data_IF_759590902372
#
_entry.id   IF_759590902372
#
_cell.length_a   1.000
_cell.length_b   1.000
_cell.length_c   1.000
_cell.angle_alpha   90.00
_cell.angle_beta   90.00
_cell.angle_gamma   90.00
#
_symmetry.space_group_name_H-M   'P 1'
#
loop_
_entity.id
_entity.type
_entity.pdbx_description
1 polymer ?
#
# COMPACT_ATOMS: atom_id res chain seq x y z
N UNK A 1 15.12 16.71 -21.61
CA UNK A 1 15.53 15.03 -21.06
C UNK A 1 14.07 15.14 -20.50
N UNK A 2 14.18 15.61 -19.16
CA UNK A 2 13.18 15.56 -17.93
C UNK A 2 11.14 15.41 -18.35
N UNK A 3 11.13 15.64 -19.52
CA UNK A 3 10.16 15.45 -19.88
C UNK A 3 9.30 14.12 -20.24
N UNK A 4 9.96 13.60 -20.77
CA UNK A 4 9.97 12.10 -21.33
C UNK A 4 9.92 11.45 -19.74
N UNK A 5 10.73 11.25 -18.96
CA UNK A 5 10.92 10.47 -17.79
C UNK A 5 9.62 11.08 -17.07
N UNK A 6 8.80 12.07 -17.07
CA UNK A 6 7.48 12.71 -16.49
C UNK A 6 6.40 11.64 -16.97
N UNK A 7 6.36 11.80 -18.12
CA UNK A 7 5.09 11.38 -18.76
C UNK A 7 5.04 10.02 -18.73
N UNK A 8 6.26 9.15 -18.66
CA UNK A 8 6.47 7.50 -18.66
C UNK A 8 6.22 7.62 -17.16
N UNK A 9 6.22 8.12 -16.29
CA UNK A 9 6.13 7.79 -14.56
C UNK A 9 4.66 8.05 -14.52
N UNK A 10 3.90 8.88 -14.97
CA UNK A 10 2.22 9.16 -14.92
C UNK A 10 1.29 8.26 -15.80
N UNK A 11 2.05 7.71 -16.96
CA UNK A 11 1.29 6.36 -17.70
C UNK A 11 1.50 5.30 -16.91
N UNK A 12 2.59 5.31 -16.40
CA UNK A 12 2.80 3.58 -15.44
C UNK A 12 1.66 4.38 -14.40
N UNK A 13 1.87 4.85 -13.24
CA UNK A 13 0.96 5.29 -11.85
C UNK A 13 -0.50 4.83 -12.87
N UNK A 14 -0.92 5.46 -14.17
CA UNK A 14 -2.49 4.80 -14.22
C UNK A 14 -2.65 3.58 -14.55
N UNK A 15 -1.74 3.06 -15.49
CA UNK A 15 -1.64 1.58 -15.69
C UNK A 15 -1.53 0.56 -14.40
N UNK A 16 -0.58 1.13 -13.16
CA UNK A 16 -0.31 0.16 -12.05
C UNK A 16 -2.27 0.48 -11.37
N UNK A 17 -2.74 1.70 -11.66
CA UNK A 17 -4.24 1.61 -11.18
C UNK A 17 -5.22 0.87 -11.72
N UNK A 18 -4.96 0.63 -12.96
CA UNK A 18 -5.75 0.05 -14.06
C UNK A 18 -5.62 -2.06 -14.16
N UNK A 19 -4.26 -2.13 -13.49
CA UNK A 19 -3.80 -3.38 -12.95
C UNK A 19 -5.04 -3.81 -11.73
N UNK A 20 -4.98 -2.58 -10.77
CA UNK A 20 -5.67 -2.90 -9.72
C UNK A 20 -7.38 -2.73 -9.52
N UNK A 21 -7.81 -2.54 -11.06
CA UNK A 21 -8.90 -2.50 -11.04
C UNK A 21 -9.48 -0.54 -11.06
N UNK A 22 -8.45 0.29 -10.59
CA UNK A 22 -8.69 1.29 -11.02
C UNK A 22 -8.79 2.12 -12.46
N UNK A 23 -9.34 3.65 -12.71
CA UNK A 23 -9.57 4.33 -14.10
C UNK A 23 -8.34 5.06 -13.81
N UNK A 24 -7.98 5.59 -12.42
CA UNK A 24 -6.86 6.57 -12.44
C UNK A 24 -5.60 6.18 -10.56
N UNK A 25 -4.64 6.54 -11.25
CA UNK A 25 -3.86 6.54 -9.74
C UNK A 25 -4.20 7.38 -8.94
N UNK A 26 -5.09 8.41 -8.81
CA UNK A 26 -5.78 9.33 -7.63
C UNK A 26 -6.80 8.21 -7.23
N UNK A 27 -7.86 7.83 -7.63
CA UNK A 27 -8.77 6.68 -7.08
C UNK A 27 -8.32 5.53 -6.23
N UNK A 28 -7.32 4.87 -7.20
CA UNK A 28 -6.27 3.89 -6.24
C UNK A 28 -5.66 4.41 -4.73
N UNK A 29 -5.25 5.57 -5.35
CA UNK A 29 -4.01 6.32 -4.01
C UNK A 29 -5.39 6.33 -2.68
N UNK A 30 -6.34 6.61 -3.00
CA UNK A 30 -7.69 7.09 -1.54
C UNK A 30 -7.95 5.58 -1.31
N UNK A 31 -7.73 4.16 -1.64
CA UNK A 31 -7.68 3.07 -1.45
C UNK A 31 -6.82 2.24 -1.02
N UNK A 32 -5.85 2.97 -0.84
CA UNK A 32 -4.11 2.68 -0.10
C UNK A 32 -4.10 2.87 0.52
N UNK A 33 -3.26 2.75 2.23
CA UNK A 33 -2.67 3.05 3.07
C UNK A 33 -1.19 2.72 3.29
N UNK A 34 -0.40 3.25 3.67
CA UNK A 34 0.41 3.22 4.07
C UNK A 34 0.97 1.91 5.53
N UNK A 35 1.47 1.15 5.57
CA UNK A 35 1.24 0.43 6.98
C UNK A 35 2.51 0.25 7.64
N UNK A 36 4.05 0.15 7.04
CA UNK A 36 5.01 0.18 7.47
C UNK A 36 6.07 1.34 6.85
N UNK A 37 7.09 1.55 7.11
CA UNK A 37 8.22 1.90 6.29
C UNK A 37 9.45 0.68 6.20
N UNK A 38 10.14 0.76 4.66
CA UNK A 38 10.76 -0.34 5.05
C UNK A 38 12.55 0.45 4.78
N UNK A 39 13.28 0.69 5.56
CA UNK A 39 14.62 1.73 5.58
C UNK A 39 15.57 0.52 4.61
N UNK A 40 16.22 1.66 3.33
CA UNK A 40 16.30 2.79 3.58
C UNK A 40 15.29 3.63 3.30
N UNK A 41 15.08 3.32 1.81
CA UNK A 41 13.79 4.00 1.27
C UNK A 41 13.11 3.25 0.31
N UNK A 42 11.72 2.32 0.76
CA UNK A 42 10.49 1.87 0.54
C UNK A 42 10.02 1.83 1.57
N UNK A 43 8.23 1.72 1.33
CA UNK A 43 7.26 1.98 1.98
C UNK A 43 6.09 0.61 1.46
N UNK A 44 5.69 0.01 2.65
CA UNK A 44 4.80 -1.23 2.68
C UNK A 44 3.30 -0.49 2.22
N UNK A 45 2.97 -0.75 1.03
CA UNK A 45 1.22 -0.15 1.19
C UNK A 45 -0.07 -1.23 0.82
N UNK A 46 -0.81 -1.07 1.32
CA UNK A 46 -1.98 -1.79 1.45
C UNK A 46 -3.15 -1.30 0.78
N UNK A 47 -3.80 -1.94 -0.65
CA UNK A 47 -4.91 -1.09 -0.88
C UNK A 47 -6.01 -2.39 -1.01
N UNK A 48 -7.28 -1.70 -0.84
CA UNK A 48 -8.76 -2.07 -0.89
C UNK A 48 -9.11 -2.40 -2.49
N UNK A 49 -8.86 -3.52 -3.03
CA UNK A 49 -9.71 -4.00 -4.09
C UNK A 49 -11.20 -2.99 -4.52
N UNK A 50 -11.34 -3.11 -5.68
CA UNK A 50 -12.61 -2.67 -5.84
C UNK A 50 -14.28 -4.00 -5.71
N UNK A 51 -13.36 -5.28 -5.88
CA UNK A 51 -14.02 -6.44 -5.18
C UNK A 51 -14.02 -6.57 -3.94
N UNK A 52 -13.56 -5.75 -3.02
CA UNK A 52 -13.29 -6.00 -2.05
C UNK A 52 -11.85 -6.71 -1.04
N UNK A 53 -11.18 -7.38 -2.27
CA UNK A 53 -10.07 -8.37 -1.64
C UNK A 53 -8.74 -6.84 -1.47
N UNK A 54 -7.92 -7.20 -0.99
CA UNK A 54 -6.39 -6.28 -0.51
C UNK A 54 -5.52 -6.90 -1.19
N UNK A 55 -4.47 -5.62 -1.52
CA UNK A 55 -3.69 -6.00 -3.16
C UNK A 55 -1.85 -5.14 -1.93
N UNK A 56 -0.92 -5.99 -1.55
CA UNK A 56 0.22 -5.67 -1.16
C UNK A 56 1.35 -5.37 -2.15
N UNK A 57 1.24 -3.70 -1.62
CA UNK A 57 2.61 -3.85 -2.79
C UNK A 57 3.73 -2.58 -2.05
N UNK A 58 4.89 -2.50 -2.80
CA UNK A 58 6.04 -1.82 -2.51
C UNK A 58 6.42 -0.96 -3.49
N UNK A 59 7.28 0.48 -3.25
CA UNK A 59 7.50 1.27 -4.06
C UNK A 59 9.30 1.33 -4.35
N UNK A 60 9.70 0.16 -3.93
CA UNK A 60 11.17 -0.62 -3.85
C UNK A 60 11.78 -0.96 -5.17
N UNK A 61 11.00 -1.41 -6.28
CA UNK A 61 11.38 -1.92 -7.50
C UNK A 61 10.85 -0.50 -8.22
N UNK A 62 11.69 -0.28 -9.73
CA UNK A 62 11.16 0.45 -10.38
C UNK A 62 9.95 -0.25 -11.34
N UNK A 63 9.33 0.64 -11.71
CA UNK A 63 7.82 0.11 -12.22
C UNK A 63 8.32 -1.24 -13.25
N UNK A 64 7.35 -2.73 -13.10
CA UNK A 64 5.68 -2.63 -12.39
C UNK A 64 5.89 -2.77 -10.93
N UNK A 65 5.25 -2.60 -9.93
CA UNK A 65 5.39 -2.99 -8.85
C UNK A 65 4.41 -4.25 -8.44
N UNK A 66 5.62 -5.29 -8.03
CA UNK A 66 4.52 -6.40 -7.61
C UNK A 66 3.54 -6.38 -6.75
N UNK A 67 3.00 -6.96 -6.63
CA UNK A 67 1.70 -7.19 -6.01
C UNK A 67 1.16 -8.67 -5.23
N UNK A 68 0.60 -8.63 -4.18
CA UNK A 68 0.30 -10.43 -3.52
C UNK A 68 -1.66 -9.80 -2.97
N UNK A 69 -2.06 -10.62 -3.45
CA UNK A 69 -3.50 -10.57 -3.05
C UNK A 69 -3.84 -11.46 -2.76
N UNK A 70 -4.95 -10.90 -1.53
CA UNK A 70 -5.46 -11.25 -0.21
C UNK A 70 -6.78 -11.38 -0.45
N UNK A 71 -7.96 -11.94 0.24
CA UNK A 71 -9.56 -12.20 0.03
C UNK A 71 -10.08 -11.61 1.19
N UNK A 72 -9.11 -11.48 2.37
CA UNK A 72 -9.53 -10.87 3.63
C UNK A 72 -8.27 -10.17 3.83
N UNK A 73 -8.80 -8.88 5.48
CA UNK A 73 -8.05 -7.74 5.56
C UNK A 73 -6.92 -8.90 6.59
N UNK A 74 -7.28 -9.85 7.49
CA UNK A 74 -7.16 -10.87 8.31
C UNK A 74 -6.07 -11.61 7.80
N UNK A 75 -5.93 -12.05 6.48
CA UNK A 75 -4.81 -12.84 5.79
C UNK A 75 -4.35 -11.69 5.35
N UNK A 76 -4.19 -10.73 4.83
CA UNK A 76 -3.54 -9.13 4.64
C UNK A 76 -2.30 -8.80 5.57
N UNK A 77 -3.16 -9.14 7.19
CA UNK A 77 -2.62 -8.38 8.29
C UNK A 77 -1.63 -9.62 8.74
N UNK A 78 -2.24 -10.77 8.72
CA UNK A 78 -1.10 -11.89 9.22
C UNK A 78 -0.04 -11.75 7.91
N UNK A 79 0.03 -11.56 7.08
CA UNK A 79 1.16 -11.66 5.77
C UNK A 79 2.08 -10.12 6.37
N UNK A 80 1.67 -9.43 6.87
CA UNK A 80 2.02 -7.91 7.01
C UNK A 80 2.98 -8.16 8.17
N UNK A 81 2.39 -8.73 9.24
CA UNK A 81 3.05 -9.21 10.20
C UNK A 81 4.58 -9.90 9.99
N UNK A 82 3.91 -11.13 8.99
CA UNK A 82 5.12 -11.67 8.99
C UNK A 82 6.14 -11.63 7.92
N UNK A 83 5.91 -10.58 6.89
CA UNK A 83 6.63 -9.60 6.43
C UNK A 83 7.49 -8.30 7.25
N UNK A 84 7.00 -7.87 7.63
CA UNK A 84 8.03 -6.63 9.09
C UNK A 84 8.94 -7.49 10.10
N UNK A 85 8.41 -8.80 10.36
CA UNK A 85 9.25 -9.30 11.27
C UNK A 85 10.30 -10.09 10.40
N UNK A 86 9.91 -10.55 9.45
CA UNK A 86 11.15 -11.58 8.67
C UNK A 86 12.11 -9.92 8.10
N UNK A 87 11.97 -9.08 8.14
CA UNK A 87 12.77 -7.99 7.31
C UNK A 87 13.46 -7.14 8.74
N UNK A 88 12.99 -8.20 9.72
CA UNK A 88 13.71 -7.75 11.35
C UNK A 88 13.34 -6.09 11.22
N UNK A 89 12.14 -5.51 11.41
CA UNK A 89 12.17 -3.99 11.32
C UNK A 89 11.43 -3.75 12.98
N UNK A 90 12.05 -2.26 13.41
CA UNK A 90 12.04 -1.77 14.30
C UNK A 90 10.86 -1.33 14.42
N UNK A 91 9.77 -1.13 15.60
CA UNK A 91 8.39 -0.68 15.72
C UNK A 91 8.35 0.69 15.28
N UNK A 92 9.32 1.02 15.44
CA UNK A 92 9.15 2.92 14.48
C UNK A 92 9.03 3.05 13.06
N UNK A 93 9.27 1.82 12.41
CA UNK A 93 8.63 1.84 11.53
C UNK A 93 7.80 1.41 10.87
N UNK A 94 6.77 0.80 12.26
CA UNK A 94 4.93 0.45 11.84
C UNK A 94 4.24 1.63 11.93
N UNK A 95 3.68 2.26 11.14
CA UNK A 95 3.05 3.34 11.06
C UNK A 95 1.97 3.28 9.79
N UNK A 96 0.56 2.69 10.28
CA UNK A 96 -0.24 2.70 9.76
C UNK A 96 -0.82 3.10 9.72
N UNK A 97 -1.17 4.01 8.25
CA UNK A 97 -2.67 5.29 8.13
C UNK A 97 -3.30 4.27 8.34
N UNK A 98 -5.02 5.09 8.46
CA UNK A 98 -6.21 4.83 8.76
C UNK A 98 -6.52 3.92 9.82
N UNK A 99 -5.70 4.76 11.14
CA UNK A 99 -6.18 4.12 12.33
C UNK A 99 -5.64 5.31 13.58
N UNK A 100 -6.38 5.44 14.31
CA UNK A 100 -6.17 6.52 15.63
C UNK A 100 -4.35 6.22 16.31
N UNK A 101 -4.22 7.68 16.38
CA UNK A 101 -2.73 7.67 16.76
C UNK A 101 -3.16 6.88 18.52
N UNK A 102 -1.93 5.63 18.38
CA UNK A 102 -1.99 4.80 19.37
C UNK A 102 -3.06 3.85 19.72
N UNK A 103 -3.51 3.61 18.55
CA UNK A 103 -4.70 2.29 19.18
C UNK A 103 -3.87 0.95 18.53
N UNK A 104 -3.91 0.09 19.11
CA UNK A 104 -3.23 -1.14 18.89
C UNK A 104 -4.18 -2.64 18.14
N UNK A 105 -4.98 -2.02 17.61
CA UNK A 105 -6.21 -2.70 17.28
C UNK A 105 -6.03 -2.52 15.38
N UNK A 106 -4.45 -2.93 14.76
CA UNK A 106 -4.50 -3.13 13.26
C UNK A 106 -4.67 -4.01 12.82
N UNK A 107 -5.28 -5.18 13.37
CA UNK A 107 -5.97 -6.64 13.08
C UNK A 107 -7.44 -6.37 12.39
N UNK A 108 -7.67 -5.25 12.73
CA UNK A 108 -9.42 -4.72 11.77
C UNK A 108 -8.81 -3.82 10.44
N UNK A 109 -9.34 -3.82 9.60
CA UNK A 109 -9.47 -3.08 8.06
C UNK A 109 -9.11 -1.96 8.68
N UNK A 110 -8.39 -0.99 7.98
CA UNK A 110 -8.04 0.66 8.35
C UNK A 110 -9.40 1.11 7.53
N UNK A 111 -9.85 2.25 8.56
CA UNK A 111 -10.21 3.26 8.22
C UNK A 111 -9.40 4.20 7.20
N UNK A 112 -10.59 3.87 5.80
CA UNK A 112 -9.84 5.00 4.46
C UNK A 112 -10.47 6.20 5.17
N UNK A 113 -11.48 6.81 5.99
CA UNK A 113 -11.92 7.87 6.03
C UNK A 113 -11.30 8.93 6.69
N UNK A 114 -10.39 8.19 7.60
CA UNK A 114 -9.30 8.50 8.23
C UNK A 114 -8.37 8.84 7.89
N UNK A 115 -7.38 8.36 6.80
CA UNK A 115 -6.71 8.66 6.08
C UNK A 115 -6.78 9.81 5.20
N UNK A 116 -8.27 10.36 4.61
CA UNK A 116 -8.23 11.57 3.80
C UNK A 116 -8.91 12.68 4.94
N UNK A 117 -8.57 12.50 6.08
CA UNK A 117 -8.85 14.08 6.87
C UNK A 117 -7.14 14.41 7.33
#
# INVERSE_FOLDING_TARGET
MVLNAFLRLLRYKDRFAQKLGYGTFEQMEKETVLIFAIPPESNCFATKLPDGRWAIWHDQDPPPFKTIEFRTWAETYDYLKQLFNAKGLTQECWRPEGYDTGADNVDTPPDLDKKRR
#
